data_IF_995233082338
#
_entry.id   IF_995233082338
#
_cell.length_a   1.000
_cell.length_b   1.000
_cell.length_c   1.000
_cell.angle_alpha   90.00
_cell.angle_beta   90.00
_cell.angle_gamma   90.00
#
_symmetry.space_group_name_H-M   'P 1'
#
loop_
_entity.id
_entity.type
_entity.pdbx_description
1 polymer ?
#
# COMPACT_ATOMS: atom_id res chain seq x y z
N UNK A 1 27.72 -26.61 -45.43
CA UNK A 1 28.46 -25.34 -45.14
C UNK A 1 27.43 -25.30 -44.15
N UNK A 2 27.86 -25.33 -42.86
CA UNK A 2 26.56 -25.67 -41.49
C UNK A 2 26.71 -23.72 -40.84
N UNK A 3 25.42 -23.24 -40.86
CA UNK A 3 25.18 -22.17 -40.58
C UNK A 3 25.57 -21.81 -38.85
N UNK A 4 25.84 -20.56 -38.87
CA UNK A 4 26.34 -20.02 -37.40
C UNK A 4 25.33 -18.19 -37.05
N UNK A 5 23.99 -18.20 -37.24
CA UNK A 5 23.81 -18.06 -36.34
C UNK A 5 23.77 -17.39 -35.17
N UNK A 6 24.36 -16.14 -34.27
CA UNK A 6 24.94 -15.64 -33.28
C UNK A 6 23.54 -15.28 -32.77
N UNK A 7 23.08 -16.26 -31.65
CA UNK A 7 21.55 -15.65 -31.02
C UNK A 7 22.19 -14.87 -29.93
N UNK A 8 22.29 -13.64 -29.90
CA UNK A 8 22.63 -12.66 -28.52
C UNK A 8 21.71 -12.68 -28.01
N UNK A 9 21.07 -13.95 -27.05
CA UNK A 9 20.30 -13.29 -25.87
C UNK A 9 20.33 -12.53 -25.00
N UNK A 10 20.45 -11.15 -25.00
CA UNK A 10 20.19 -10.07 -23.67
C UNK A 10 19.31 -10.75 -22.58
N UNK A 11 20.11 -11.35 -21.65
CA UNK A 11 19.40 -11.76 -20.43
C UNK A 11 19.51 -10.73 -19.94
N UNK A 12 18.21 -10.05 -19.86
CA UNK A 12 17.56 -8.69 -18.93
C UNK A 12 17.55 -9.94 -17.73
N UNK A 13 18.04 -9.29 -16.53
CA UNK A 13 17.39 -9.72 -15.28
C UNK A 13 16.06 -9.39 -14.70
N UNK A 14 15.20 -10.85 -15.07
CA UNK A 14 13.68 -11.23 -14.87
C UNK A 14 14.05 -10.50 -13.58
N UNK A 15 13.92 -9.79 -12.91
CA UNK A 15 13.74 -9.21 -11.70
C UNK A 15 12.20 -9.70 -11.13
N UNK A 16 12.35 -11.13 -11.19
CA UNK A 16 10.98 -12.00 -10.31
C UNK A 16 11.08 -11.60 -8.52
N UNK A 17 10.45 -10.38 -8.60
CA UNK A 17 9.77 -10.00 -7.30
C UNK A 17 8.69 -10.94 -6.64
N UNK A 18 9.24 -12.53 -6.66
CA UNK A 18 8.55 -13.29 -5.84
C UNK A 18 8.42 -12.04 -4.18
N UNK A 19 6.79 -12.04 -4.06
CA UNK A 19 6.68 -11.46 -2.92
C UNK A 19 8.20 -11.79 -1.78
N UNK A 20 8.64 -10.44 -1.21
CA UNK A 20 9.75 -11.01 -0.32
C UNK A 20 9.50 -11.18 0.76
N UNK A 21 10.33 -12.95 1.01
CA UNK A 21 10.19 -13.33 2.52
C UNK A 21 10.42 -12.53 3.28
N UNK A 22 11.45 -11.50 3.32
CA UNK A 22 11.68 -10.84 4.48
C UNK A 22 10.53 -9.78 5.17
N UNK A 23 10.12 -8.83 4.25
CA UNK A 23 8.55 -8.12 4.70
C UNK A 23 7.54 -9.65 4.93
N UNK A 24 7.38 -10.54 4.32
CA UNK A 24 6.60 -11.70 4.67
C UNK A 24 6.63 -12.44 5.97
N UNK A 25 8.55 -12.76 6.30
CA UNK A 25 8.71 -13.06 7.83
C UNK A 25 8.78 -12.54 9.03
N UNK A 26 8.49 -11.12 8.67
CA UNK A 26 8.66 -10.59 10.34
C UNK A 26 7.73 -9.04 10.38
N UNK A 27 6.49 -8.21 9.28
CA UNK A 27 6.05 -7.73 8.95
C UNK A 27 4.70 -7.45 8.67
N UNK A 28 3.89 -8.48 8.85
CA UNK A 28 2.47 -8.34 8.78
C UNK A 28 1.68 -9.44 7.92
N UNK A 29 2.52 -8.95 6.15
CA UNK A 29 1.58 -9.43 5.13
C UNK A 29 1.56 -10.73 4.90
N UNK A 30 1.57 -11.94 5.27
CA UNK A 30 1.52 -13.16 5.11
C UNK A 30 0.19 -13.87 5.18
N UNK A 31 -0.70 -13.07 5.84
CA UNK A 31 -1.30 -13.60 6.48
C UNK A 31 -2.98 -13.53 5.51
N UNK A 32 -2.90 -11.76 4.50
CA UNK A 32 -3.53 -10.99 3.92
C UNK A 32 -2.72 -11.36 2.56
N UNK A 33 -3.82 -12.32 1.66
CA UNK A 33 -3.20 -12.10 0.28
C UNK A 33 -4.44 -11.56 -0.51
N UNK A 34 -3.77 -10.64 -1.87
CA UNK A 34 -5.12 -10.40 -3.00
C UNK A 34 -5.23 -11.64 -3.65
N UNK A 35 -6.55 -11.72 -3.84
CA UNK A 35 -7.22 -12.66 -4.51
C UNK A 35 -8.11 -13.59 -3.65
N UNK A 36 -7.74 -12.78 -1.87
CA UNK A 36 -8.95 -13.52 -1.18
C UNK A 36 -10.52 -12.95 -1.35
N UNK A 37 -11.40 -14.05 -1.28
CA UNK A 37 -12.72 -13.45 -1.20
C UNK A 37 -13.36 -12.59 -0.40
N UNK A 38 -13.60 -11.85 -0.23
CA UNK A 38 -14.03 -10.88 0.46
C UNK A 38 -15.32 -11.63 1.81
N UNK A 39 -15.73 -12.43 1.73
CA UNK A 39 -15.87 -13.82 2.87
C UNK A 39 -14.77 -14.05 3.98
N UNK A 40 -13.83 -13.54 3.52
CA UNK A 40 -12.58 -14.62 5.07
C UNK A 40 -12.24 -12.94 5.51
N UNK A 41 -12.89 -11.92 5.15
CA UNK A 41 -12.22 -10.93 6.30
C UNK A 41 -14.00 -10.58 7.26
N UNK A 42 -13.70 -11.41 8.52
CA UNK A 42 -14.67 -11.31 9.37
C UNK A 42 -14.36 -9.67 10.04
N UNK A 43 -15.64 -9.21 10.01
CA UNK A 43 -16.02 -7.89 11.23
C UNK A 43 -15.76 -6.68 10.24
N UNK A 44 -15.79 -6.96 8.61
CA UNK A 44 -15.42 -6.22 7.37
C UNK A 44 -16.33 -5.59 7.39
N UNK A 45 -16.44 -3.77 7.29
CA UNK A 45 -17.85 -2.96 7.63
C UNK A 45 -17.61 -2.26 5.90
N UNK A 46 -18.89 -2.94 5.38
CA UNK A 46 -18.74 -2.21 3.70
C UNK A 46 -19.17 -0.87 3.87
N UNK A 47 -18.66 -0.09 3.18
CA UNK A 47 -18.76 1.47 2.82
C UNK A 47 -19.38 1.51 1.52
N UNK A 48 -20.49 2.54 2.36
CA UNK A 48 -21.84 3.14 0.95
C UNK A 48 -21.23 3.62 -0.24
N UNK A 49 -20.14 3.91 -0.47
CA UNK A 49 -19.48 4.67 -1.53
C UNK A 49 -18.83 3.64 -2.22
N UNK A 50 -19.67 3.12 -3.22
CA UNK A 50 -19.75 2.67 -4.54
C UNK A 50 -19.25 3.02 -5.79
N UNK A 51 -17.52 2.86 -5.65
CA UNK A 51 -17.98 2.91 -7.92
C UNK A 51 -18.40 1.75 -8.31
N UNK A 52 -19.65 1.46 -9.46
CA UNK A 52 -20.36 0.53 -10.08
C UNK A 52 -19.07 -0.92 -10.03
N UNK A 53 -17.87 -0.69 -9.91
CA UNK A 53 -17.00 -1.80 -9.64
C UNK A 53 -16.01 -2.18 -9.19
N UNK A 54 -16.39 -1.99 -7.75
CA UNK A 54 -15.50 -1.85 -6.00
C UNK A 54 -16.40 -2.00 -5.41
N UNK A 55 -16.04 -2.80 -4.09
CA UNK A 55 -16.22 -2.98 -3.06
C UNK A 55 -15.40 -2.81 -2.27
N UNK A 56 -15.32 -1.25 -1.09
CA UNK A 56 -14.59 -0.90 -0.55
C UNK A 56 -15.20 -1.24 0.90
N UNK A 57 -14.27 -1.55 2.00
CA UNK A 57 -14.64 -1.86 3.23
C UNK A 57 -13.93 -1.20 4.11
N UNK A 58 -13.69 -1.34 5.56
CA UNK A 58 -13.18 -1.07 6.23
C UNK A 58 -13.17 -2.20 7.18
N UNK A 59 -11.76 -2.54 7.88
CA UNK A 59 -11.34 -3.59 8.23
C UNK A 59 -10.60 -3.68 9.45
N UNK A 60 -11.22 -4.20 10.90
CA UNK A 60 -10.23 -4.10 12.05
C UNK A 60 -10.14 -5.53 12.72
N UNK A 61 -9.01 -5.81 12.22
CA UNK A 61 -8.85 -7.26 12.79
C UNK A 61 -8.50 -7.41 14.01
N UNK A 62 -9.03 -8.48 14.73
CA UNK A 62 -8.49 -8.69 15.99
C UNK A 62 -7.00 -9.93 16.17
N UNK A 63 -6.48 -9.95 15.35
CA UNK A 63 -5.26 -10.73 14.74
C UNK A 63 -4.12 -9.99 15.04
N UNK A 64 -3.10 -10.34 16.17
CA UNK A 64 -2.50 -9.32 17.13
C UNK A 64 -0.82 -8.99 16.32
N UNK A 65 -0.58 -9.96 15.02
CA UNK A 65 0.58 -9.65 13.92
C UNK A 65 -0.23 -9.25 13.03
N UNK A 66 -1.14 -8.87 12.57
CA UNK A 66 -2.00 -7.68 11.82
C UNK A 66 -1.59 -6.16 11.89
N UNK A 67 -1.89 -5.80 13.05
CA UNK A 67 -1.89 -4.93 14.14
C UNK A 67 -0.78 -3.81 13.64
N UNK A 68 0.51 -3.91 13.02
CA UNK A 68 1.91 -3.48 13.53
C UNK A 68 2.40 -3.38 11.64
N UNK A 69 2.75 -2.63 11.17
CA UNK A 69 3.71 -2.63 9.67
C UNK A 69 5.02 -1.91 10.57
N UNK A 70 6.29 -2.44 10.45
CA UNK A 70 7.54 -1.98 10.77
C UNK A 70 7.42 -1.22 12.61
N UNK A 71 6.43 -2.24 13.47
CA UNK A 71 6.55 -1.50 14.53
C UNK A 71 5.22 -0.12 14.95
N UNK A 72 5.15 -0.02 14.28
CA UNK A 72 4.03 1.41 13.75
C UNK A 72 2.71 0.70 13.99
N UNK A 73 1.89 0.83 14.52
CA UNK A 73 0.65 0.66 14.96
C UNK A 73 -0.14 0.80 13.99
N UNK A 74 -1.21 -0.17 13.01
CA UNK A 74 -2.02 0.33 12.21
C UNK A 74 -3.37 0.38 12.64
N UNK A 75 -4.30 1.17 12.02
CA UNK A 75 -5.46 2.14 13.08
C UNK A 75 -6.29 1.14 12.43
N UNK A 76 -6.12 0.77 11.39
CA UNK A 76 -7.40 0.44 10.02
C UNK A 76 -6.66 -0.29 9.00
N UNK A 77 -7.59 -1.42 8.62
CA UNK A 77 -7.00 -1.71 6.99
C UNK A 77 -8.35 -0.87 5.91
N UNK A 78 -8.19 -0.52 4.93
CA UNK A 78 -9.18 -0.31 3.85
C UNK A 78 -8.78 -1.27 3.04
N UNK A 79 -9.93 -2.11 2.42
CA UNK A 79 -9.74 -3.50 1.47
C UNK A 79 -10.39 -2.58 0.43
N UNK A 80 -10.03 -2.52 -0.60
CA UNK A 80 -10.87 -3.06 -2.06
C UNK A 80 -10.81 -4.32 -2.38
N UNK A 81 -12.20 -4.49 -3.29
CA UNK A 81 -12.53 -5.86 -3.78
C UNK A 81 -12.86 -5.27 -4.96
N UNK A 82 -12.70 -6.38 -6.32
CA UNK A 82 -13.41 -6.19 -7.47
C UNK A 82 -15.19 -6.66 -7.34
N UNK A 83 -15.79 -5.89 -8.12
CA UNK A 83 -17.04 -6.14 -7.39
C UNK A 83 -17.81 -7.42 -8.44
N UNK A 84 -17.33 -7.86 -8.93
CA UNK A 84 -17.86 -8.77 -9.87
C UNK A 84 -17.05 -10.46 -9.23
N UNK A 85 -16.31 -10.83 -9.23
CA UNK A 85 -15.46 -11.62 -8.72
C UNK A 85 -15.50 -11.43 -7.23
N UNK A 86 -15.50 -10.50 -6.40
CA UNK A 86 -15.81 -10.20 -5.11
C UNK A 86 -14.19 -10.86 -4.44
N UNK A 87 -13.06 -10.43 -5.35
CA UNK A 87 -12.06 -10.80 -4.44
C UNK A 87 -10.99 -9.01 -4.18
N UNK A 88 -10.04 -9.67 -3.56
CA UNK A 88 -9.66 -8.12 -2.72
C UNK A 88 -7.90 -8.27 -4.07
N UNK A 89 -8.71 -7.02 -4.32
CA UNK A 89 -7.64 -6.06 -5.02
C UNK A 89 -6.34 -5.16 -5.00
N UNK A 90 -6.84 -4.62 -3.76
CA UNK A 90 -6.36 -3.70 -2.92
C UNK A 90 -6.28 -3.85 -1.48
N UNK A 91 -5.26 -3.91 -0.84
CA UNK A 91 -5.18 -3.61 0.77
C UNK A 91 -3.96 -2.09 0.93
N UNK A 92 -4.90 -1.41 1.87
CA UNK A 92 -4.54 -0.12 2.30
C UNK A 92 -4.45 -0.54 4.15
N UNK A 93 -3.45 -0.38 4.90
CA UNK A 93 -2.55 -0.28 5.89
C UNK A 93 -2.53 1.04 6.40
N UNK A 94 -3.92 1.53 7.46
CA UNK A 94 -3.51 2.92 7.07
C UNK A 94 -3.19 3.30 8.83
N UNK A 95 -2.22 4.23 9.05
CA UNK A 95 -1.86 5.04 10.41
C UNK A 95 -1.84 6.14 10.61
N UNK A 96 -3.08 6.68 11.54
CA UNK A 96 -3.22 8.00 11.66
C UNK A 96 -2.30 8.77 12.59
N UNK A 97 -1.83 9.88 12.33
CA UNK A 97 -1.30 10.57 13.22
C UNK A 97 -1.87 11.84 13.71
N UNK A 98 -2.47 12.52 14.58
CA UNK A 98 -2.80 13.96 15.31
C UNK A 98 -1.45 14.90 14.93
N UNK A 99 -1.15 15.23 14.44
CA UNK A 99 -0.43 16.11 13.90
C UNK A 99 0.12 16.13 12.47
N UNK A 100 0.20 17.27 11.49
CA UNK A 100 0.54 18.03 10.86
C UNK A 100 1.39 17.45 10.05
N UNK A 101 1.76 17.18 8.34
CA UNK A 101 2.49 16.04 7.68
C UNK A 101 4.12 16.95 8.00
N UNK A 102 4.28 18.30 8.11
CA UNK A 102 5.40 18.94 8.17
C UNK A 102 6.33 18.68 9.93
N UNK A 103 5.35 18.10 11.05
CA UNK A 103 5.72 18.06 11.91
C UNK A 103 6.90 16.88 11.76
N UNK A 104 8.10 17.11 12.36
CA UNK A 104 9.35 15.97 12.60
C UNK A 104 8.74 14.68 13.29
N UNK A 105 7.98 14.50 13.94
CA UNK A 105 7.86 13.29 14.76
C UNK A 105 6.87 12.49 13.39
N UNK A 106 6.05 12.92 12.57
CA UNK A 106 5.38 12.59 11.39
C UNK A 106 6.40 12.07 10.22
N UNK A 107 7.10 13.20 9.98
CA UNK A 107 8.53 13.11 9.16
C UNK A 107 9.38 11.67 9.56
N UNK A 108 9.61 11.72 11.01
CA UNK A 108 10.39 10.39 11.37
C UNK A 108 9.62 9.04 11.18
N UNK A 109 8.94 8.85 11.32
CA UNK A 109 7.98 7.79 11.06
C UNK A 109 7.77 7.61 10.02
N UNK A 110 7.42 8.21 8.87
CA UNK A 110 7.11 8.11 7.24
C UNK A 110 8.67 7.71 6.79
N UNK A 111 9.67 8.21 7.22
CA UNK A 111 10.89 8.02 6.78
C UNK A 111 11.38 6.31 7.32
N UNK A 112 11.33 6.31 8.24
CA UNK A 112 11.94 4.97 8.92
C UNK A 112 11.30 3.90 8.26
N UNK A 113 9.76 4.06 8.21
CA UNK A 113 8.56 2.96 7.34
C UNK A 113 9.40 2.93 5.95
N UNK A 114 9.88 3.72 5.51
CA UNK A 114 10.26 3.75 3.86
C UNK A 114 11.92 2.94 4.10
N UNK A 115 12.74 3.43 4.95
CA UNK A 115 13.76 3.02 5.29
C UNK A 115 13.67 1.19 5.25
N UNK A 116 12.89 1.27 5.95
CA UNK A 116 12.70 -0.35 6.45
C UNK A 116 11.94 -1.38 4.99
N UNK A 117 11.32 -0.74 4.27
CA UNK A 117 10.90 -1.15 2.72
C UNK A 117 12.19 -0.95 1.94
N UNK A 118 12.97 -0.11 1.94
CA UNK A 118 14.01 0.18 0.88
C UNK A 118 15.27 -1.30 1.22
N UNK A 119 15.52 -0.96 2.45
CA UNK A 119 16.15 -2.51 3.03
C UNK A 119 15.16 -3.62 2.62
N UNK A 120 14.15 -4.01 2.37
CA UNK A 120 13.23 -5.51 2.40
C UNK A 120 12.94 -5.40 0.69
N UNK A 121 12.74 -3.99 0.34
CA UNK A 121 12.08 -4.44 -1.22
C UNK A 121 13.65 -3.84 -2.25
N UNK A 122 14.36 -3.09 -1.80
CA UNK A 122 15.42 -2.43 -2.89
C UNK A 122 15.01 -0.92 -2.67
N UNK A 123 15.64 -0.24 -3.54
CA UNK A 123 15.11 1.07 -4.36
C UNK A 123 14.02 1.13 -4.66
N UNK A 124 12.93 2.10 -4.79
CA UNK A 124 11.89 2.27 -5.15
C UNK A 124 11.99 2.82 -6.72
N UNK A 125 11.17 1.90 -7.08
CA UNK A 125 11.02 2.16 -8.87
C UNK A 125 10.26 3.52 -9.54
N UNK A 126 9.95 3.79 -8.44
CA UNK A 126 9.19 5.63 -8.59
C UNK A 126 9.16 6.44 -7.54
N UNK A 127 8.93 7.39 -7.53
CA UNK A 127 8.86 8.09 -6.56
C UNK A 127 8.13 9.71 -7.04
N UNK A 128 6.92 9.74 -6.26
CA UNK A 128 6.13 10.76 -6.59
C UNK A 128 6.01 11.92 -5.43
N UNK A 129 6.08 13.38 -5.61
CA UNK A 129 5.88 14.54 -4.83
C UNK A 129 4.74 15.68 -5.03
N UNK A 130 3.94 14.99 -5.71
CA UNK A 130 2.68 15.77 -6.04
C UNK A 130 1.63 15.06 -6.56
N UNK A 131 0.11 15.23 -5.86
CA UNK A 131 -0.56 16.08 -4.86
C UNK A 131 0.08 15.58 -3.51
N UNK A 132 0.45 14.05 -3.51
CA UNK A 132 1.08 13.38 -2.05
C UNK A 132 2.61 12.65 -2.57
N UNK A 133 3.34 13.28 -1.35
CA UNK A 133 4.44 12.30 -1.67
C UNK A 133 4.59 10.85 -1.51
N UNK A 134 5.21 10.01 -2.35
CA UNK A 134 4.84 8.66 -2.44
C UNK A 134 6.11 8.13 -2.96
N UNK A 135 6.30 6.74 -2.51
CA UNK A 135 7.24 5.40 -2.88
C UNK A 135 6.55 4.40 -3.09
N UNK A 136 6.94 3.93 -4.49
CA UNK A 136 6.60 2.84 -5.20
C UNK A 136 7.57 1.98 -5.77
N UNK A 137 7.01 0.39 -5.16
CA UNK A 137 7.82 -0.71 -6.10
C UNK A 137 7.17 -1.56 -6.93
N UNK A 138 7.26 -1.96 -8.26
CA UNK A 138 6.93 -2.23 -9.34
C UNK A 138 7.34 -3.63 -9.30
N UNK A 139 6.84 -4.72 -8.59
CA UNK A 139 6.82 -6.03 -9.25
C UNK A 139 5.63 -6.56 -10.29
N UNK A 140 5.89 -7.68 -10.59
CA UNK A 140 5.50 -8.86 -11.84
C UNK A 140 3.89 -8.49 -11.69
N UNK A 141 3.17 -8.60 -10.51
CA UNK A 141 1.99 -8.95 -9.94
C UNK A 141 1.12 -7.86 -8.77
N UNK A 142 2.40 -7.48 -8.56
CA UNK A 142 2.00 -6.49 -7.10
C UNK A 142 2.46 -5.38 -7.17
N UNK A 143 1.88 -4.45 -6.63
CA UNK A 143 2.34 -2.67 -6.71
C UNK A 143 2.60 -2.42 -5.03
N UNK A 144 3.55 -2.03 -4.73
CA UNK A 144 3.90 -1.87 -3.13
C UNK A 144 3.93 -0.52 -3.03
N UNK A 145 2.93 0.54 -2.50
CA UNK A 145 3.71 1.80 -2.44
C UNK A 145 3.02 2.40 -0.81
N UNK A 146 4.06 3.53 -0.45
CA UNK A 146 3.43 4.19 0.42
C UNK A 146 3.36 5.46 0.48
N UNK A 147 2.57 6.08 1.01
CA UNK A 147 1.72 7.48 0.73
C UNK A 147 1.69 8.24 1.92
N UNK A 148 2.04 9.83 2.02
CA UNK A 148 2.27 10.29 3.20
C UNK A 148 0.76 11.60 2.93
N UNK A 149 -0.14 11.12 3.46
CA UNK A 149 -1.73 11.88 3.08
C UNK A 149 -1.54 13.22 4.15
N UNK A 150 -1.86 14.61 4.22
CA UNK A 150 -2.59 15.71 4.97
C UNK A 150 -3.92 15.33 5.01
N UNK A 151 -4.56 15.25 6.14
CA UNK A 151 -6.16 15.25 6.44
C UNK A 151 -6.43 16.50 6.68
N UNK A 152 -7.45 17.19 6.27
CA UNK A 152 -7.60 18.62 6.07
C UNK A 152 -7.54 19.07 7.99
N UNK A 153 -7.20 20.01 8.12
CA UNK A 153 -7.04 20.63 9.41
C UNK A 153 -8.88 21.02 9.83
N UNK A 154 -8.61 20.93 11.46
CA UNK A 154 -9.31 21.94 12.29
C UNK A 154 -8.37 22.60 13.34
N UNK A 155 -9.39 23.81 13.78
CA UNK A 155 -8.94 24.53 14.62
C UNK A 155 -10.08 24.14 15.52
N UNK A 156 -8.56 24.26 16.88
CA UNK A 156 -9.92 23.72 18.17
C UNK A 156 -10.48 24.90 17.84
N UNK A 157 -11.37 25.22 19.07
CA UNK A 157 -12.26 26.48 20.21
C UNK A 157 -10.91 27.54 20.54
N UNK A 158 -9.75 26.79 20.76
CA UNK A 158 -8.99 27.68 21.47
C UNK A 158 -7.61 28.06 20.15
N UNK A 159 -8.09 28.27 19.15
CA UNK A 159 -7.25 28.97 18.07
C UNK A 159 -5.85 27.64 17.72
N UNK A 160 -5.31 26.81 18.65
CA UNK A 160 -4.51 25.39 18.38
C UNK A 160 -5.16 24.60 16.85
N UNK A 161 -4.22 24.62 16.09
CA UNK A 161 -4.24 24.10 14.68
C UNK A 161 -3.70 22.42 14.83
N UNK A 162 -4.39 21.31 14.93
CA UNK A 162 -4.64 19.97 15.43
C UNK A 162 -4.63 19.77 14.07
N UNK A 163 -3.39 19.34 13.17
CA UNK A 163 -2.97 18.27 12.03
C UNK A 163 -3.44 17.24 12.14
N UNK A 164 -3.93 16.42 11.36
CA UNK A 164 -3.82 14.83 10.88
C UNK A 164 -3.53 14.14 9.83
N UNK A 165 -2.91 13.84 10.27
CA UNK A 165 -1.48 12.98 8.87
C UNK A 165 -1.89 11.22 8.46
N UNK A 166 -2.23 10.65 7.85
CA UNK A 166 -2.18 9.56 7.27
C UNK A 166 -0.86 9.27 6.63
N UNK A 167 -0.13 8.05 7.34
CA UNK A 167 0.80 7.43 6.61
C UNK A 167 -0.01 5.79 5.63
N UNK A 168 -0.03 5.54 4.32
CA UNK A 168 -0.68 4.79 4.02
C UNK A 168 -0.08 3.61 3.23
N UNK A 169 0.42 2.62 4.05
CA UNK A 169 1.05 1.57 3.03
C UNK A 169 0.32 0.57 2.15
N UNK A 170 0.41 0.57 1.09
CA UNK A 170 -0.51 -0.03 -0.23
C UNK A 170 -0.01 -1.16 -0.68
N UNK A 171 -0.48 -2.25 -0.73
CA UNK A 171 -0.33 -3.52 -1.27
C UNK A 171 -1.59 -3.51 -2.73
N UNK A 172 -1.34 -3.94 -4.11
CA UNK A 172 -2.82 -3.59 -5.10
C UNK A 172 -1.62 -4.50 -6.12
N UNK A 173 -2.50 -5.25 -7.27
CA UNK A 173 -3.07 -5.71 -8.29
C UNK A 173 -2.54 -4.94 -9.70
N UNK A 174 -1.54 -5.24 -9.74
CA UNK A 174 -1.06 -4.18 -11.45
C UNK A 174 -2.66 -4.06 -12.30
N UNK A 175 -3.23 -5.17 -12.49
CA UNK A 175 -4.37 -4.87 -13.02
C UNK A 175 -5.58 -3.98 -12.71
N UNK A 176 -6.09 -3.87 -11.52
CA UNK A 176 -6.71 -2.43 -11.16
C UNK A 176 -6.12 -1.09 -11.18
N UNK A 177 -4.24 -0.95 -11.29
CA UNK A 177 -4.00 0.62 -11.90
C UNK A 177 -4.58 0.65 -13.31
N UNK A 178 -4.67 0.12 -14.10
CA UNK A 178 -5.57 0.22 -15.26
C UNK A 178 -6.73 1.29 -15.14
N UNK A 179 -7.49 1.03 -14.34
CA UNK A 179 -8.78 1.76 -13.96
C UNK A 179 -8.22 3.17 -12.95
N UNK A 180 -7.36 2.76 -12.26
CA UNK A 180 -6.72 4.18 -11.01
C UNK A 180 -6.36 5.46 -12.06
N UNK A 181 -5.73 4.95 -13.40
CA UNK A 181 -4.60 5.97 -13.82
C UNK A 181 -5.92 6.48 -14.63
N UNK A 182 -7.02 6.01 -15.08
CA UNK A 182 -7.81 6.79 -15.77
C UNK A 182 -8.85 7.75 -14.89
N UNK A 183 -8.50 7.66 -13.64
CA UNK A 183 -9.56 8.63 -12.85
C UNK A 183 -9.09 9.62 -12.31
N UNK A 184 -7.04 9.91 -12.48
CA UNK A 184 -6.57 11.32 -12.34
C UNK A 184 -6.18 10.32 -10.71
N UNK A 185 -5.30 10.63 -10.25
CA UNK A 185 -4.33 10.91 -8.52
C UNK A 185 -4.65 12.63 -8.35
#
# INVERSE_FOLDING_TARGET
MKRIILLVIMLLPLFVFSQNKEVDKRNGFKEIKLGEPIESFGNLKVLPQSDDTKIVGIWNTSENNLNFIFSYKIDFFELTFDKESRKLIMLDANIIIQKPYIDKYVTNIWESINDKLIVSLGLPSKVRNNPVFSLEWYGKSTIITTRLIPDEMKLDDNANTIGLTRIIFTVLNPEAIQEKLKQGF
#
